data_IF_084998929532
#
_entry.id   IF_084998929532
#
_cell.length_a   1.000
_cell.length_b   1.000
_cell.length_c   1.000
_cell.angle_alpha   90.00
_cell.angle_beta   90.00
_cell.angle_gamma   90.00
#
_symmetry.space_group_name_H-M   'P 1'
#
loop_
_entity.id
_entity.type
_entity.pdbx_description
1 polymer ?
#
# COMPACT_ATOMS: atom_id res chain seq x y z
N UNK A 1 -20.27 4.30 13.50
CA UNK A 1 -19.92 4.94 12.36
C UNK A 1 -20.80 4.47 11.20
N UNK A 2 -21.74 5.17 10.62
CA UNK A 2 -23.02 4.75 10.44
C UNK A 2 -22.45 4.60 8.55
N UNK A 3 -22.66 3.58 7.63
CA UNK A 3 -22.23 3.37 6.43
C UNK A 3 -22.71 4.06 5.55
N UNK A 4 -21.62 4.22 4.61
CA UNK A 4 -22.03 5.23 3.16
C UNK A 4 -22.61 5.03 2.82
N UNK A 5 -23.26 5.86 1.89
CA UNK A 5 -24.43 6.16 0.98
C UNK A 5 -24.19 4.83 -0.07
N UNK A 6 -25.42 4.10 -0.69
CA UNK A 6 -25.16 2.93 -1.31
C UNK A 6 -24.62 3.74 -2.80
N UNK A 7 -24.79 5.06 -3.32
CA UNK A 7 -24.43 5.55 -4.75
C UNK A 7 -22.83 6.26 -4.66
N UNK A 8 -22.38 6.19 -3.43
CA UNK A 8 -21.27 6.63 -3.17
C UNK A 8 -20.05 5.23 -3.49
N UNK A 9 -19.08 5.69 -3.96
CA UNK A 9 -17.93 4.95 -4.54
C UNK A 9 -16.50 5.10 -3.00
N UNK A 10 -16.38 4.24 -2.39
CA UNK A 10 -15.56 4.01 -1.84
C UNK A 10 -14.65 3.83 -1.75
N UNK A 11 -12.82 3.98 -1.50
CA UNK A 11 -11.77 4.08 -1.68
C UNK A 11 -10.57 3.46 0.13
N UNK A 12 -10.98 2.48 0.09
CA UNK A 12 -10.28 2.21 1.09
C UNK A 12 -8.74 1.65 1.03
N UNK A 13 -8.05 1.63 2.04
CA UNK A 13 -6.57 1.83 1.89
C UNK A 13 -6.35 0.84 3.41
N UNK A 14 -5.06 -0.17 3.66
CA UNK A 14 -4.40 -0.61 5.31
C UNK A 14 -3.30 0.49 5.24
N UNK A 15 -2.77 0.58 6.26
CA UNK A 15 -1.20 0.75 6.05
C UNK A 15 -0.51 -0.18 5.09
N UNK A 16 0.73 0.60 4.24
CA UNK A 16 1.67 0.15 3.31
C UNK A 16 2.30 -1.07 4.01
N UNK A 17 2.75 -1.70 4.25
CA UNK A 17 3.97 -2.46 4.90
C UNK A 17 5.39 -2.44 3.61
N UNK A 18 6.05 -2.15 5.17
CA UNK A 18 7.65 -1.56 4.23
C UNK A 18 8.36 -2.92 3.99
N UNK A 19 9.04 -2.70 2.90
CA UNK A 19 9.56 -3.82 1.54
C UNK A 19 10.76 -4.00 2.19
N UNK A 20 10.89 -4.24 3.76
CA UNK A 20 12.28 -4.88 4.08
C UNK A 20 12.59 -5.60 5.18
N UNK A 21 11.07 -6.61 5.24
CA UNK A 21 11.06 -7.86 6.05
C UNK A 21 10.03 -8.39 5.52
N UNK A 22 9.82 -9.17 6.21
CA UNK A 22 8.34 -10.20 6.71
C UNK A 22 7.23 -9.54 6.81
N UNK A 23 6.19 -9.95 6.69
CA UNK A 23 4.64 -9.44 7.42
C UNK A 23 4.70 -10.33 8.90
N UNK A 24 4.51 -9.86 9.64
CA UNK A 24 4.09 -9.81 11.24
C UNK A 24 2.93 -9.77 11.43
N UNK A 25 2.08 -10.83 12.28
CA UNK A 25 1.00 -10.59 12.71
C UNK A 25 0.09 -9.16 13.24
N UNK A 26 1.04 -8.18 13.48
CA UNK A 26 0.57 -6.56 13.73
C UNK A 26 0.23 -6.05 12.18
N UNK A 27 0.43 -6.37 11.37
CA UNK A 27 0.52 -5.84 9.65
C UNK A 27 -1.13 -6.75 9.59
N UNK A 28 -0.94 -8.29 10.18
CA UNK A 28 -1.92 -9.21 9.49
C UNK A 28 -3.18 -8.80 10.05
N UNK A 29 -2.99 -8.35 10.99
CA UNK A 29 -4.20 -7.60 12.27
C UNK A 29 -5.01 -6.85 11.33
N UNK A 30 -4.45 -5.71 11.20
CA UNK A 30 -4.69 -4.35 10.09
C UNK A 30 -5.43 -4.86 8.75
N UNK A 31 -4.70 -5.92 8.28
CA UNK A 31 -4.90 -6.16 6.69
C UNK A 31 -6.54 -6.84 6.91
N UNK A 32 -6.25 -7.58 8.14
CA UNK A 32 -7.85 -8.49 7.93
C UNK A 32 -9.00 -7.39 8.74
N UNK A 33 -8.84 -6.93 9.66
CA UNK A 33 -9.38 -5.42 10.65
C UNK A 33 -10.46 -4.64 8.76
N UNK A 34 -9.10 -4.49 8.15
CA UNK A 34 -9.61 -3.54 6.47
C UNK A 34 -10.46 -4.63 6.03
N UNK A 35 -10.26 -5.70 5.51
CA UNK A 35 -11.08 -6.78 5.00
C UNK A 35 -12.56 -7.16 5.30
N UNK A 36 -12.57 -7.29 6.62
CA UNK A 36 -14.02 -7.42 7.47
C UNK A 36 -15.10 -6.09 7.04
N UNK A 37 -14.50 -4.76 6.68
CA UNK A 37 -14.67 -3.53 6.89
C UNK A 37 -15.56 -3.73 4.89
N UNK A 38 -14.37 -3.75 4.35
CA UNK A 38 -14.12 -4.38 2.70
C UNK A 38 -15.51 -4.84 2.55
N UNK A 39 -15.32 -6.31 3.30
CA UNK A 39 -16.75 -7.26 2.98
C UNK A 39 -17.94 -6.89 3.49
N UNK A 40 -17.88 -6.09 4.93
CA UNK A 40 -19.11 -5.53 5.12
C UNK A 40 -19.92 -4.38 3.96
N UNK A 41 -19.06 -3.74 3.49
CA UNK A 41 -19.58 -2.75 2.17
C UNK A 41 -19.85 -3.67 1.04
N UNK A 42 -19.40 -4.52 0.54
CA UNK A 42 -19.86 -5.09 -0.63
C UNK A 42 -20.73 -6.00 -0.04
N UNK A 43 -21.34 -6.28 1.18
CA UNK A 43 -22.42 -7.19 1.35
C UNK A 43 -23.52 -6.57 1.15
N UNK A 44 -23.80 -4.96 1.59
CA UNK A 44 -24.67 -3.99 1.52
C UNK A 44 -24.12 -3.34 0.64
N UNK A 45 -24.06 -3.95 -0.86
CA UNK A 45 -24.22 -3.65 -1.80
C UNK A 45 -23.23 -2.16 -2.48
N UNK A 46 -22.22 -1.50 -1.50
CA UNK A 46 -21.83 -0.26 -1.82
C UNK A 46 -20.83 -0.53 -2.87
N UNK A 47 -20.47 -0.33 -3.34
CA UNK A 47 -19.22 0.00 -4.49
C UNK A 47 -17.77 0.42 -3.70
N UNK A 48 -17.35 -0.11 -3.60
CA UNK A 48 -15.24 0.10 -2.28
C UNK A 48 -14.56 -1.12 -3.32
N UNK A 49 -13.85 0.19 -3.97
CA UNK A 49 -12.31 -0.15 -4.22
C UNK A 49 -11.30 -0.17 -2.70
N UNK A 50 -10.64 -1.95 -2.35
CA UNK A 50 -9.54 -2.00 -1.83
C UNK A 50 -8.25 -2.21 -2.59
N UNK A 51 -7.55 -1.03 -1.79
CA UNK A 51 -6.07 -1.19 -2.55
C UNK A 51 -5.22 -0.64 -1.24
N UNK A 52 -3.72 -1.34 -1.97
CA UNK A 52 -2.85 -1.34 -0.54
C UNK A 52 -1.36 -1.17 -1.74
N UNK A 53 -0.56 -1.29 -1.10
CA UNK A 53 0.86 -1.20 -1.88
C UNK A 53 1.96 -1.69 -1.02
N UNK A 54 2.96 -2.29 -1.10
CA UNK A 54 4.94 -2.52 -0.49
C UNK A 54 5.18 -1.06 -0.65
N UNK A 55 5.45 -0.40 0.41
CA UNK A 55 6.58 0.77 0.47
C UNK A 55 7.92 0.11 0.63
N UNK A 56 8.50 0.90 -0.58
CA UNK A 56 9.57 0.50 -1.61
C UNK A 56 10.47 1.59 -1.37
N UNK A 57 10.33 2.66 -0.77
CA UNK A 57 11.66 3.80 -0.66
C UNK A 57 12.17 4.01 0.74
N UNK A 58 13.28 4.64 0.90
CA UNK A 58 14.23 4.93 2.03
C UNK A 58 15.19 4.35 2.34
N UNK A 59 16.42 5.03 3.13
CA UNK A 59 17.73 4.52 3.30
C UNK A 59 17.72 3.24 3.91
N UNK A 60 16.65 2.69 4.77
CA UNK A 60 16.31 1.37 5.81
C UNK A 60 16.19 0.28 4.46
N UNK A 61 15.65 0.42 3.21
CA UNK A 61 15.66 -0.03 2.06
C UNK A 61 17.28 -0.58 1.28
N UNK A 62 17.40 0.67 1.25
CA UNK A 62 19.26 0.15 0.81
C UNK A 62 20.18 -0.14 1.70
N UNK A 63 20.22 0.17 3.31
CA UNK A 63 20.85 -0.62 4.50
C UNK A 63 20.41 -2.36 3.98
N UNK A 64 19.41 -2.06 4.03
CA UNK A 64 18.86 -3.94 4.21
C UNK A 64 19.47 -4.59 2.98
N UNK A 65 19.39 -3.85 1.78
CA UNK A 65 19.96 -4.89 0.67
C UNK A 65 20.98 -4.82 0.41
N UNK A 66 22.29 -4.01 1.14
CA UNK A 66 23.48 -4.13 1.19
C UNK A 66 23.84 -5.17 2.50
N UNK A 67 23.23 -5.33 3.15
CA UNK A 67 23.25 -6.20 4.44
C UNK A 67 23.17 -7.37 3.85
N UNK A 68 22.66 -7.98 2.67
CA UNK A 68 22.03 -8.88 2.43
C UNK A 68 22.72 -8.74 0.75
N UNK A 69 23.81 -8.18 0.40
CA UNK A 69 24.43 -8.28 -0.70
C UNK A 69 23.18 -8.56 -2.22
N UNK A 70 22.53 -7.59 -2.36
CA UNK A 70 21.73 -8.00 -3.45
C UNK A 70 21.40 -6.22 -3.23
N UNK A 71 20.67 -6.08 -4.86
CA UNK A 71 20.21 -5.08 -5.34
C UNK A 71 18.81 -4.58 -4.90
N UNK A 72 18.70 -3.20 -4.46
CA UNK A 72 17.31 -2.81 -3.70
C UNK A 72 16.06 -2.92 -4.63
N UNK A 73 15.74 -3.10 -5.26
CA UNK A 73 15.17 -3.34 -6.23
C UNK A 73 14.54 -4.67 -6.52
N UNK A 74 15.47 -5.64 -6.44
CA UNK A 74 15.37 -6.95 -6.20
C UNK A 74 14.64 -7.72 -4.87
N UNK A 75 15.41 -6.50 -3.94
CA UNK A 75 14.76 -6.97 -2.65
C UNK A 75 13.73 -6.86 -2.36
N UNK A 76 13.21 -5.43 -2.54
CA UNK A 76 11.98 -5.12 -2.96
C UNK A 76 10.55 -5.81 -3.13
N UNK A 77 11.01 -6.30 -4.60
CA UNK A 77 10.19 -7.21 -5.62
C UNK A 77 9.72 -8.49 -4.70
N UNK A 78 11.14 -8.83 -3.82
CA UNK A 78 11.32 -10.42 -3.65
C UNK A 78 10.17 -9.99 -2.45
N UNK A 79 10.01 -9.37 -1.03
CA UNK A 79 9.32 -8.81 -0.34
C UNK A 79 7.95 -8.69 -0.44
N UNK A 80 7.64 -7.33 -1.75
CA UNK A 80 6.16 -7.64 -2.41
C UNK A 80 5.41 -8.95 -2.30
N UNK A 81 6.19 -9.76 -3.16
CA UNK A 81 5.83 -10.92 -3.31
C UNK A 81 5.86 -12.25 -1.98
N UNK A 82 6.81 -11.81 -1.24
CA UNK A 82 6.23 -12.27 0.09
C UNK A 82 5.00 -12.04 0.71
N UNK A 83 4.95 -10.84 0.88
CA UNK A 83 3.76 -10.07 1.41
C UNK A 83 2.37 -10.32 0.55
N UNK A 84 2.03 -10.47 -0.52
CA UNK A 84 1.31 -11.05 -1.13
C UNK A 84 0.71 -12.26 -0.94
N UNK A 85 1.62 -13.11 -1.06
CA UNK A 85 1.63 -14.36 -0.56
C UNK A 85 0.83 -14.46 0.51
N UNK A 86 1.30 -13.88 1.88
CA UNK A 86 0.77 -14.18 2.51
C UNK A 86 -0.53 -13.53 2.83
N UNK A 87 -0.92 -12.73 2.08
CA UNK A 87 -2.13 -11.67 2.44
C UNK A 87 -2.99 -12.41 1.76
N UNK A 88 -2.64 -13.20 0.84
CA UNK A 88 -3.59 -14.01 -0.39
C UNK A 88 -4.01 -15.25 1.02
N UNK A 89 -3.00 -15.66 1.34
CA UNK A 89 -3.73 -16.97 2.34
C UNK A 89 -3.93 -16.64 4.01
N UNK A 90 -4.46 -15.38 3.66
CA UNK A 90 -5.71 -14.99 4.88
C UNK A 90 -7.02 -15.14 4.01
N UNK A 91 -6.67 -14.69 2.85
CA UNK A 91 -7.80 -14.05 1.84
C UNK A 91 -8.19 -12.78 2.50
N UNK A 92 -7.39 -12.09 2.47
CA UNK A 92 -7.53 -10.72 2.16
C UNK A 92 -7.98 -10.17 0.40
N UNK A 93 -9.06 -9.43 0.59
CA UNK A 93 -9.76 -9.50 -0.65
C UNK A 93 -9.08 -7.81 -1.56
N UNK A 94 -7.63 -8.09 -1.26
CA UNK A 94 -7.25 -6.53 -2.47
C UNK A 94 -7.87 -6.47 -3.92
N UNK A 95 -8.07 -5.40 -4.48
CA UNK A 95 -8.29 -5.12 -5.67
C UNK A 95 -7.72 -4.94 -5.85
N UNK A 96 -6.49 -4.50 -6.11
CA UNK A 96 -5.05 -4.22 -6.27
C UNK A 96 -4.20 -3.82 -5.11
N UNK A 97 -2.88 -4.70 -5.14
CA UNK A 97 -1.62 -4.23 -4.22
C UNK A 97 -0.30 -4.49 -5.17
N UNK A 98 0.00 -3.26 -4.94
CA UNK A 98 1.01 -2.53 -5.98
C UNK A 98 2.48 -2.43 -5.39
N UNK A 99 3.07 -1.39 -5.64
CA UNK A 99 4.24 -0.90 -5.42
C UNK A 99 4.13 0.61 -5.00
N UNK A 100 4.91 1.00 -4.21
CA UNK A 100 5.30 2.67 -4.13
C UNK A 100 6.23 2.67 -5.06
N UNK A 101 7.22 1.63 -5.83
CA UNK A 101 8.09 1.93 -6.58
C UNK A 101 7.60 1.39 -8.20
N UNK A 102 6.61 2.47 -8.67
CA UNK A 102 6.61 2.30 -10.04
C UNK A 102 6.04 3.24 -10.29
N UNK A 103 6.17 3.60 -11.99
CA UNK A 103 6.65 4.95 -12.58
C UNK A 103 5.19 5.65 -12.57
N UNK A 104 3.65 5.26 -12.23
CA UNK A 104 2.81 6.49 -11.82
C UNK A 104 2.91 6.93 -10.56
N UNK A 105 3.65 6.14 -9.60
CA UNK A 105 3.60 6.30 -8.32
C UNK A 105 4.31 7.90 -8.05
N UNK A 106 5.63 7.75 -9.04
CA UNK A 106 6.82 8.53 -9.60
C UNK A 106 5.80 10.02 -9.98
N UNK A 107 5.40 9.70 -11.27
CA UNK A 107 4.23 10.56 -11.75
C UNK A 107 3.53 11.52 -10.75
N UNK A 108 2.67 11.35 -10.20
CA UNK A 108 1.96 11.91 -9.36
C UNK A 108 2.63 12.15 -8.36
N UNK A 109 3.96 11.69 -7.78
CA UNK A 109 4.32 12.20 -6.56
C UNK A 109 5.67 13.41 -6.84
N UNK A 110 5.58 13.79 -8.48
CA UNK A 110 6.75 15.03 -9.10
C UNK A 110 5.20 15.82 -9.22
N UNK A 111 4.38 15.37 -9.36
CA UNK A 111 3.36 16.67 -10.24
C UNK A 111 2.65 17.21 -8.89
N UNK A 112 2.48 16.37 -7.66
CA UNK A 112 1.96 17.21 -6.50
C UNK A 112 3.18 18.24 -5.54
N UNK A 113 4.78 17.47 -5.93
CA UNK A 113 5.36 17.92 -5.22
C UNK A 113 5.78 19.60 -6.56
N UNK A 114 5.42 19.73 -7.81
CA UNK A 114 5.80 20.76 -8.12
C UNK A 114 4.03 21.48 -8.28
N UNK A 115 3.03 21.32 -7.60
CA UNK A 115 1.93 21.79 -7.21
C UNK A 115 2.20 22.75 -6.27
N UNK A 116 3.13 22.19 -5.31
CA UNK A 116 2.47 22.59 -3.67
C UNK A 116 4.15 23.71 -4.30
N UNK A 117 5.23 23.53 -4.87
CA UNK A 117 6.14 24.35 -4.85
C UNK A 117 5.47 25.50 -5.35
N UNK A 118 4.79 25.59 -6.54
CA UNK A 118 4.45 26.42 -7.42
C UNK A 118 3.12 27.35 -6.85
N UNK A 119 2.69 26.95 -5.74
CA UNK A 119 1.82 27.41 -4.71
C UNK A 119 2.28 27.93 -3.21
N UNK A 120 3.50 27.69 -3.05
CA UNK A 120 4.20 28.28 -2.16
C UNK A 120 4.30 27.97 -1.11
N UNK A 121 3.71 26.39 -1.08
CA UNK A 121 4.07 25.66 0.26
C UNK A 121 5.41 24.87 0.39
N UNK A 122 6.43 25.01 -0.43
CA UNK A 122 7.81 24.69 -0.36
C UNK A 122 8.82 25.49 -0.01
N UNK A 123 9.65 25.77 0.45
CA UNK A 123 10.38 26.84 0.74
C UNK A 123 11.42 26.48 0.69
N UNK A 124 12.59 26.97 -0.17
CA UNK A 124 14.19 26.86 -0.18
C UNK A 124 14.94 27.00 0.63
#
# INVERSE_FOLDING_TARGET
MPLPEKNNRVIITSALPYANGDLHIGHLLEHVQTDIWVRLLRANNITCHYVCASDAHGTPIMLRAKELDTEPEKMVEEFRSSHMKDLDSFNISHDNFYTTHSEENKYFSELIYTKAKESGYIES
#
